data_IF_912569608977
#
_entry.id   IF_912569608977
#
_cell.length_a   1.000
_cell.length_b   1.000
_cell.length_c   1.000
_cell.angle_alpha   90.00
_cell.angle_beta   90.00
_cell.angle_gamma   90.00
#
_symmetry.space_group_name_H-M   'P 1'
#
loop_
_entity.id
_entity.type
_entity.pdbx_description
1 polymer ?
#
# COMPACT_ATOMS: atom_id res chain seq x y z
N UNK A 1 -6.80 -5.98 -4.95
CA UNK A 1 -7.83 -6.37 -6.09
C UNK A 1 -7.54 -8.08 -6.31
N UNK A 2 -8.11 -9.00 -6.02
CA UNK A 2 -8.24 -10.33 -6.28
C UNK A 2 -7.67 -10.52 -7.67
N UNK A 3 -7.86 -9.91 -8.29
CA UNK A 3 -7.05 -9.79 -10.14
C UNK A 3 -5.91 -9.79 -9.90
N UNK A 4 -4.90 -9.20 -9.32
CA UNK A 4 -3.50 -9.27 -9.49
C UNK A 4 -2.42 -10.04 -9.36
N UNK A 5 -3.43 -11.23 -8.43
CA UNK A 5 -2.13 -12.44 -8.00
C UNK A 5 -3.18 -13.64 -8.92
N UNK A 6 -4.07 -13.31 -9.67
CA UNK A 6 -4.85 -14.85 -10.44
C UNK A 6 -3.61 -15.70 -10.79
N UNK A 7 -2.71 -15.07 -11.37
CA UNK A 7 -1.95 -15.71 -11.94
C UNK A 7 -0.88 -16.56 -11.53
N UNK A 8 -0.34 -16.36 -10.21
CA UNK A 8 0.28 -16.64 -9.47
C UNK A 8 -0.84 -18.21 -8.43
N UNK A 9 -1.71 -17.35 -8.07
CA UNK A 9 -2.44 -18.29 -7.20
C UNK A 9 -2.90 -19.65 -8.33
N UNK A 10 -3.11 -19.46 -9.55
CA UNK A 10 -3.74 -20.39 -10.68
C UNK A 10 -1.99 -21.30 -10.76
N UNK A 11 -1.35 -20.76 -10.74
CA UNK A 11 0.19 -21.78 -11.08
C UNK A 11 0.38 -22.38 -9.60
N UNK A 12 -0.18 -22.05 -8.37
CA UNK A 12 0.35 -22.49 -7.28
C UNK A 12 -0.73 -23.74 -6.66
N UNK A 13 -2.12 -23.29 -7.36
CA UNK A 13 -2.99 -24.47 -7.44
C UNK A 13 -2.61 -25.44 -7.93
N UNK A 14 -1.92 -25.41 -9.37
CA UNK A 14 -1.65 -26.70 -9.96
C UNK A 14 -0.04 -27.68 -9.45
N UNK A 15 1.10 -26.78 -9.25
CA UNK A 15 2.19 -27.17 -8.43
C UNK A 15 2.01 -27.94 -7.14
N UNK A 16 1.66 -26.97 -6.20
CA UNK A 16 1.57 -27.07 -4.80
C UNK A 16 -0.20 -28.13 -4.41
N UNK A 17 -0.94 -27.77 -4.74
CA UNK A 17 -2.05 -27.90 -4.56
C UNK A 17 -2.59 -29.49 -5.68
N UNK A 18 -1.84 -29.17 -6.68
CA UNK A 18 -2.07 -30.55 -7.88
C UNK A 18 -3.52 -30.39 -8.10
N UNK A 19 -4.36 -29.36 -7.98
CA UNK A 19 -5.68 -29.43 -8.49
C UNK A 19 -5.55 -28.35 -9.83
N UNK A 20 -6.21 -29.00 -10.77
CA UNK A 20 -6.78 -28.16 -11.90
C UNK A 20 -7.79 -26.76 -11.66
N UNK A 21 -6.95 -25.56 -11.86
CA UNK A 21 -8.31 -24.60 -11.40
C UNK A 21 -9.25 -24.54 -12.43
N UNK A 22 -9.20 -25.22 -13.66
CA UNK A 22 -10.48 -25.44 -14.66
C UNK A 22 -11.18 -26.19 -13.81
N UNK A 23 -10.95 -27.04 -12.88
CA UNK A 23 -12.18 -28.20 -12.36
C UNK A 23 -12.40 -27.75 -11.02
N UNK A 24 -11.87 -26.80 -10.79
CA UNK A 24 -12.41 -26.75 -8.98
C UNK A 24 -13.70 -25.75 -8.97
N UNK A 25 -14.51 -25.93 -8.02
CA UNK A 25 -15.67 -25.39 -7.84
C UNK A 25 -15.49 -24.02 -7.11
N UNK A 26 -16.06 -22.84 -7.17
CA UNK A 26 -16.05 -21.55 -6.33
C UNK A 26 -16.23 -21.74 -5.42
N UNK A 27 -16.48 -22.50 -4.24
CA UNK A 27 -16.69 -22.56 -2.94
C UNK A 27 -14.95 -23.44 -2.40
N UNK A 28 -14.55 -24.49 -3.08
CA UNK A 28 -13.16 -24.55 -3.24
C UNK A 28 -12.06 -23.56 -3.62
N UNK A 29 -12.20 -22.49 -4.60
CA UNK A 29 -11.69 -21.79 -5.01
C UNK A 29 -11.63 -20.79 -4.05
N UNK A 30 -12.62 -20.47 -3.32
CA UNK A 30 -12.34 -19.00 -2.21
C UNK A 30 -11.47 -19.73 -1.06
N UNK A 31 -12.01 -21.12 -0.66
CA UNK A 31 -10.89 -21.26 0.09
C UNK A 31 -9.61 -21.97 0.49
N UNK A 32 -8.68 -22.27 -0.75
CA UNK A 32 -7.81 -22.54 -1.36
C UNK A 32 -7.16 -20.90 -1.60
N UNK A 33 -8.05 -20.18 -2.15
CA UNK A 33 -7.69 -18.66 -2.41
C UNK A 33 -7.04 -17.80 -0.63
N UNK A 34 -7.87 -18.28 -0.07
CA UNK A 34 -7.60 -17.41 1.60
C UNK A 34 -6.12 -18.38 2.35
N UNK A 35 -5.78 -19.82 1.67
CA UNK A 35 -4.73 -20.21 2.47
C UNK A 35 -3.45 -19.48 1.60
N UNK A 36 -3.82 -19.21 0.41
CA UNK A 36 -2.78 -18.70 -0.89
C UNK A 36 -2.46 -17.36 -0.32
N UNK A 37 -3.75 -16.43 0.36
CA UNK A 37 -3.54 -14.93 0.57
C UNK A 37 -2.69 -14.76 2.43
N UNK A 38 -2.91 -15.84 3.11
CA UNK A 38 -2.12 -16.11 4.40
C UNK A 38 -1.02 -16.26 3.81
N UNK A 39 -0.32 -17.39 3.19
CA UNK A 39 0.90 -18.16 2.84
C UNK A 39 1.70 -16.72 2.55
N UNK A 40 1.16 -15.89 0.99
CA UNK A 40 1.54 -14.44 0.25
C UNK A 40 1.87 -13.56 1.69
N UNK A 41 1.05 -13.39 1.98
CA UNK A 41 1.41 -12.14 3.13
C UNK A 41 2.21 -12.48 5.07
N UNK A 42 2.46 -13.70 4.83
CA UNK A 42 3.31 -14.47 6.01
C UNK A 42 4.59 -14.47 5.26
N UNK A 43 4.63 -14.44 4.18
CA UNK A 43 6.37 -15.26 3.33
C UNK A 43 6.31 -16.54 3.16
N UNK A 44 5.64 -17.91 3.36
CA UNK A 44 5.48 -18.96 3.81
C UNK A 44 5.34 -19.54 2.49
N UNK A 45 5.05 -19.06 1.75
CA UNK A 45 4.90 -20.18 0.07
C UNK A 45 6.08 -20.41 -0.28
N UNK A 46 6.21 -21.89 -0.59
CA UNK A 46 7.62 -22.47 -1.20
C UNK A 46 8.42 -21.99 -1.88
N UNK A 47 8.16 -20.80 -2.60
CA UNK A 47 8.99 -20.35 -4.29
C UNK A 47 8.71 -18.98 -4.54
N UNK A 48 10.04 -18.54 -4.36
CA UNK A 48 9.81 -16.68 -4.96
C UNK A 48 8.67 -16.58 -5.58
N UNK A 49 8.73 -17.67 -7.15
CA UNK A 49 7.58 -17.25 -7.74
C UNK A 49 6.23 -16.86 -7.94
N UNK A 50 6.00 -17.61 -6.79
CA UNK A 50 4.43 -17.17 -6.44
C UNK A 50 4.42 -15.55 -5.69
N UNK A 51 5.36 -14.87 -5.63
CA UNK A 51 5.64 -13.83 -4.76
C UNK A 51 5.14 -12.72 -6.19
N UNK A 52 6.40 -13.22 -7.18
CA UNK A 52 6.45 -12.06 -8.41
C UNK A 52 6.18 -13.23 -10.01
N UNK A 53 5.19 -13.99 -10.18
CA UNK A 53 5.62 -14.69 -11.49
C UNK A 53 5.51 -14.07 -12.69
N UNK A 54 5.64 -13.02 -13.16
CA UNK A 54 5.54 -12.26 -14.28
C UNK A 54 7.27 -11.93 -14.53
N UNK A 55 8.32 -11.21 -13.43
CA UNK A 55 9.56 -11.09 -13.04
C UNK A 55 10.28 -12.50 -12.83
N UNK A 56 9.69 -13.96 -12.67
CA UNK A 56 10.31 -14.67 -12.47
C UNK A 56 10.17 -15.58 -14.20
N UNK A 57 9.27 -15.46 -14.63
CA UNK A 57 8.85 -15.67 -16.48
C UNK A 57 9.89 -14.97 -17.18
N UNK A 58 9.81 -13.59 -17.13
CA UNK A 58 10.80 -12.76 -17.78
C UNK A 58 12.23 -13.25 -17.88
N UNK A 59 12.55 -13.75 -16.64
CA UNK A 59 14.23 -14.10 -16.17
C UNK A 59 14.27 -15.64 -16.91
N UNK A 60 13.17 -16.46 -16.96
CA UNK A 60 12.97 -17.80 -17.70
C UNK A 60 13.61 -17.74 -19.22
N UNK A 61 13.08 -16.44 -19.25
CA UNK A 61 12.12 -16.41 -21.06
C UNK A 61 14.09 -15.72 -21.73
N UNK A 62 14.56 -14.84 -20.86
CA UNK A 62 15.95 -14.70 -20.95
C UNK A 62 17.04 -15.36 -20.92
N UNK A 63 17.16 -16.11 -19.64
CA UNK A 63 17.68 -17.33 -19.82
C UNK A 63 17.52 -18.26 -20.82
N UNK A 64 16.43 -18.86 -21.20
CA UNK A 64 16.24 -19.98 -22.30
C UNK A 64 16.63 -18.73 -23.80
N UNK A 65 16.54 -17.73 -23.91
CA UNK A 65 16.78 -16.91 -25.19
C UNK A 65 18.48 -16.95 -25.08
N UNK A 66 19.32 -17.09 -24.12
CA UNK A 66 20.55 -17.24 -23.96
C UNK A 66 21.43 -15.87 -23.97
N UNK A 67 20.27 -15.26 -23.22
CA UNK A 67 21.19 -13.67 -22.94
C UNK A 67 21.52 -13.54 -21.24
N UNK A 68 22.06 -13.10 -21.01
CA UNK A 68 22.87 -12.75 -19.51
C UNK A 68 22.14 -12.37 -18.53
N UNK A 69 21.58 -12.56 -17.77
CA UNK A 69 20.28 -12.47 -16.89
C UNK A 69 20.97 -12.39 -15.31
N UNK A 70 20.99 -10.98 -15.05
CA UNK A 70 21.81 -10.85 -13.53
C UNK A 70 21.37 -11.88 -12.48
N UNK A 71 22.04 -12.95 -12.04
CA UNK A 71 21.76 -13.10 -10.22
C UNK A 71 20.19 -12.08 -10.26
N UNK A 72 18.88 -12.86 -9.06
CA UNK A 72 17.93 -12.42 -8.58
C UNK A 72 18.91 -11.69 -7.33
N UNK A 73 19.00 -10.42 -7.24
CA UNK A 73 18.87 -9.77 -5.92
C UNK A 73 18.09 -9.77 -5.01
N UNK A 74 18.12 -11.02 -4.60
CA UNK A 74 17.21 -11.42 -2.99
C UNK A 74 17.98 -10.67 -1.67
N UNK A 75 19.16 -9.55 -1.99
CA UNK A 75 20.09 -9.10 -1.30
C UNK A 75 18.87 -7.68 -1.00
N UNK A 76 18.09 -7.29 0.32
CA UNK A 76 17.60 -6.09 0.63
C UNK A 76 18.93 -5.47 0.64
N UNK A 77 18.61 -4.18 -0.44
CA UNK A 77 19.44 -3.21 -0.48
C UNK A 77 18.97 -2.09 0.68
N UNK A 78 19.46 -1.43 1.62
CA UNK A 78 18.41 -0.67 2.39
C UNK A 78 18.66 1.07 1.39
N UNK A 79 19.65 1.43 0.87
CA UNK A 79 19.93 2.62 0.41
C UNK A 79 18.74 2.62 -0.99
N UNK A 80 18.59 1.82 -1.45
CA UNK A 80 17.18 1.92 -2.48
C UNK A 80 15.89 2.19 -1.75
N UNK A 81 15.70 1.44 -0.48
CA UNK A 81 14.14 1.76 0.02
C UNK A 81 14.43 3.30 0.64
N UNK A 82 15.44 3.70 1.22
CA UNK A 82 15.63 5.14 2.21
C UNK A 82 15.26 5.89 0.59
N UNK A 83 15.97 5.61 -0.45
CA UNK A 83 15.64 6.87 -1.76
C UNK A 83 14.52 6.71 -2.44
N UNK A 84 13.63 5.44 -2.29
CA UNK A 84 12.22 5.45 -2.44
C UNK A 84 11.17 5.98 -1.84
N UNK A 85 11.78 5.79 -0.50
CA UNK A 85 10.74 6.57 0.70
C UNK A 85 11.35 7.57 0.71
N UNK A 86 11.98 9.02 0.09
CA UNK A 86 12.43 10.23 -0.06
C UNK A 86 11.86 10.78 -1.03
N UNK A 87 11.55 10.00 -2.34
CA UNK A 87 11.03 10.20 -3.35
C UNK A 87 9.27 10.53 -3.16
N UNK A 88 8.60 9.56 -2.35
CA UNK A 88 7.41 9.42 -2.34
C UNK A 88 7.11 10.61 -1.32
N UNK A 89 7.88 10.97 -0.63
CA UNK A 89 7.49 12.67 -0.02
C UNK A 89 8.24 13.95 -1.17
N UNK A 90 8.49 13.55 -1.48
CA UNK A 90 8.59 14.65 -2.97
C UNK A 90 7.58 14.87 -3.52
N UNK A 91 6.93 13.83 -4.01
CA UNK A 91 5.25 13.65 -4.81
C UNK A 91 4.71 14.66 -4.35
N UNK A 92 4.47 15.67 -5.14
CA UNK A 92 2.88 16.53 -4.46
C UNK A 92 2.09 15.82 -4.43
N UNK A 93 1.44 15.66 -3.19
CA UNK A 93 0.02 15.21 -3.43
C UNK A 93 -1.01 15.68 -4.61
N UNK A 94 -1.52 14.64 -5.48
CA UNK A 94 -1.90 14.73 -6.37
C UNK A 94 -3.49 15.84 -5.90
N UNK A 95 -3.61 16.89 -6.58
CA UNK A 95 -4.74 18.03 -5.96
C UNK A 95 -6.05 17.28 -5.84
N UNK A 96 -6.37 16.74 -5.31
CA UNK A 96 -8.50 16.14 -5.59
C UNK A 96 -8.92 17.50 -5.21
N UNK A 97 -9.56 17.50 -6.18
CA UNK A 97 -10.83 18.98 -5.76
C UNK A 97 -11.02 18.76 -4.32
N UNK A 98 -11.24 19.78 -4.00
CA UNK A 98 -11.21 19.90 -2.25
C UNK A 98 -12.45 20.76 -2.84
N UNK A 99 -13.89 20.28 -2.33
CA UNK A 99 -15.15 21.15 -2.20
C UNK A 99 -15.33 22.27 -1.19
N UNK A 100 -14.04 22.70 -0.65
CA UNK A 100 -13.50 23.50 0.48
C UNK A 100 -13.28 24.57 -0.63
N UNK A 101 -13.97 26.34 -0.51
CA UNK A 101 -13.22 27.20 -0.89
C UNK A 101 -12.04 27.75 -0.51
N UNK A 102 -11.02 28.52 -1.12
CA UNK A 102 -9.81 28.74 -0.67
C UNK A 102 -9.89 30.12 0.29
N UNK A 103 -10.99 30.23 0.82
CA UNK A 103 -10.79 31.15 2.27
C UNK A 103 -11.13 29.87 3.26
N UNK A 104 -11.85 28.57 3.49
CA UNK A 104 -12.34 27.97 4.14
C UNK A 104 -11.00 26.42 4.33
N UNK A 105 -10.01 26.72 3.08
CA UNK A 105 -8.78 26.17 3.29
C UNK A 105 -7.10 27.25 4.18
N UNK A 106 -7.65 28.43 3.99
CA UNK A 106 -6.93 28.90 4.68
C UNK A 106 -6.96 29.02 6.06
N UNK A 107 -8.40 29.02 6.42
CA UNK A 107 -8.82 29.05 7.68
C UNK A 107 -8.64 28.03 8.11
N UNK A 108 -8.59 26.39 7.89
CA UNK A 108 -8.10 25.20 7.94
C UNK A 108 -5.95 25.09 8.23
N UNK A 109 -5.97 25.45 7.58
CA UNK A 109 -4.14 25.90 7.74
C UNK A 109 -3.86 26.46 8.48
N UNK A 110 -4.61 27.38 9.46
CA UNK A 110 -4.60 28.27 10.12
C UNK A 110 -4.09 27.89 11.71
N UNK A 111 -6.10 27.00 11.28
CA UNK A 111 -6.71 26.00 12.55
C UNK A 111 -5.57 25.23 12.92
N UNK A 112 -4.95 24.70 11.90
CA UNK A 112 -3.79 23.27 12.40
C UNK A 112 -2.30 23.94 12.49
N UNK A 113 -2.11 24.95 12.51
CA UNK A 113 -1.34 25.60 12.75
C UNK A 113 -1.05 26.03 14.62
N UNK A 114 -2.34 26.28 14.71
CA UNK A 114 -2.88 27.04 16.33
C UNK A 114 -2.85 25.31 17.04
N UNK A 115 -2.96 24.29 16.66
CA UNK A 115 -3.52 23.20 17.18
C UNK A 115 -1.97 22.53 17.26
N UNK A 116 -0.95 22.30 16.08
CA UNK A 116 0.45 22.54 16.75
C UNK A 116 1.27 23.13 17.72
N UNK A 117 0.96 24.49 17.53
CA UNK A 117 1.55 25.71 18.90
C UNK A 117 1.07 25.24 19.89
N UNK A 118 -0.33 25.06 20.21
CA UNK A 118 -0.96 24.49 21.61
C UNK A 118 -0.80 23.15 21.74
N UNK A 119 -0.20 21.86 20.86
CA UNK A 119 0.83 20.99 21.18
C UNK A 119 1.74 20.89 22.02
N UNK A 120 2.66 22.19 21.35
CA UNK A 120 4.02 22.54 21.63
C UNK A 120 3.58 22.99 23.12
N UNK A 121 2.83 23.94 23.08
CA UNK A 121 2.52 24.63 24.49
C UNK A 121 1.93 23.82 25.73
N UNK A 122 1.17 23.09 25.61
CA UNK A 122 0.84 21.72 26.68
C UNK A 122 2.01 20.90 26.96
N UNK A 123 2.87 20.61 25.86
CA UNK A 123 4.31 20.23 26.03
C UNK A 123 4.85 20.52 26.90
N UNK A 124 4.88 22.13 26.81
CA UNK A 124 5.63 22.92 27.68
C UNK A 124 5.37 23.45 29.21
N UNK A 125 3.77 22.79 29.57
CA UNK A 125 3.80 22.91 30.69
C UNK A 125 2.54 24.36 30.96
N UNK A 126 2.32 25.04 29.69
CA UNK A 126 1.16 26.31 29.82
C UNK A 126 0.12 25.72 29.30
N UNK A 127 -0.72 26.41 30.25
CA UNK A 127 -2.46 26.31 30.55
C UNK A 127 -2.67 27.40 28.73
N UNK A 128 -3.70 26.24 28.11
CA UNK A 128 -4.35 26.28 27.00
C UNK A 128 -5.86 26.56 27.11
N UNK A 129 -6.38 27.43 26.67
CA UNK A 129 -7.62 27.98 26.64
C UNK A 129 -8.62 26.38 26.08
N UNK A 130 -9.64 26.24 26.21
CA UNK A 130 -10.29 25.03 25.34
C UNK A 130 -10.69 25.55 23.71
N UNK A 131 -10.61 26.93 23.78
CA UNK A 131 -11.19 27.43 22.32
C UNK A 131 -10.29 27.43 21.25
N UNK A 132 -9.28 27.83 21.58
CA UNK A 132 -8.00 27.52 20.92
C UNK A 132 -7.28 26.02 20.07
N UNK A 133 -7.42 26.80 18.54
CA UNK A 133 -7.52 25.72 17.42
C UNK A 133 -8.65 24.81 17.30
N UNK A 134 -10.02 25.48 17.45
CA UNK A 134 -11.18 24.97 17.12
C UNK A 134 -11.79 25.74 15.50
N UNK A 135 -12.50 25.16 14.68
CA UNK A 135 -12.97 25.38 13.77
C UNK A 135 -14.57 25.89 14.27
N UNK A 136 -15.40 26.72 14.34
CA UNK A 136 -17.00 26.54 14.48
C UNK A 136 -17.39 26.21 13.60
N UNK A 137 -17.38 24.91 13.10
CA UNK A 137 -18.52 25.09 11.70
C UNK A 137 -20.01 25.38 12.07
N UNK A 138 -20.24 25.91 10.56
CA UNK A 138 -21.88 26.29 10.49
C UNK A 138 -22.01 24.79 10.09
N UNK A 139 -22.89 24.20 11.50
CA UNK A 139 -23.55 22.70 11.42
C UNK A 139 -24.36 22.52 10.25
N UNK A 140 -24.24 21.74 9.48
CA UNK A 140 -25.16 21.29 8.02
C UNK A 140 -27.22 21.50 8.35
N UNK A 141 -27.34 21.84 9.84
CA UNK A 141 -28.54 22.24 10.13
C UNK A 141 -29.18 23.69 10.13
N UNK A 142 -28.61 24.17 10.05
CA UNK A 142 -28.42 25.51 9.49
C UNK A 142 -29.56 26.44 8.60
N UNK A 143 -30.21 25.49 7.30
CA UNK A 143 -30.90 25.63 6.27
C UNK A 143 -32.61 25.44 6.77
#
# INVERSE_FOLDING_TARGET
>A
SFYNKTQEFRTWLLEERKINPEAISKDQERKEFAVFVEDYNTATLPHEKYYHMEAYERRMTSLRAGEFVPPAEDSYDPEADIRAHSLRHKRAPAEHESYLSKEELMELRKVQSERVEVGKMKLLGMEVKQNFGVRMDRTMFDD
#
